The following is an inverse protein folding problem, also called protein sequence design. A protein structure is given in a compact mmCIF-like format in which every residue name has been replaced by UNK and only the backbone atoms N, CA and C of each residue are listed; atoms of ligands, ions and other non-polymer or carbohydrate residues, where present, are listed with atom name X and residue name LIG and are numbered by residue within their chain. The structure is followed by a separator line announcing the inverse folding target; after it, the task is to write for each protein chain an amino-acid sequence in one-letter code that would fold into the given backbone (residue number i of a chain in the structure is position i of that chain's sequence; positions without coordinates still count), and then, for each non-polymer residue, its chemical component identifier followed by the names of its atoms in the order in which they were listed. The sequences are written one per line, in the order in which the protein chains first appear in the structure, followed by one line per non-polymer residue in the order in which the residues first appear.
data_IF_725698951545
#
_entry.id   IF_725698951545
#
_cell.length_a   1.000
_cell.length_b   1.000
_cell.length_c   1.000
_cell.angle_alpha   90.00
_cell.angle_beta   90.00
_cell.angle_gamma   90.00
#
_symmetry.space_group_name_H-M   'P 1'
#
loop_
_entity.id
_entity.type
_entity.pdbx_description
1 polymer ?
#
# COMPACT_ATOMS: atom_id res chain seq x y z
N UNK A 1 2.62 8.57 15.21
CA UNK A 1 2.00 8.56 14.05
C UNK A 1 1.04 7.64 14.37
N UNK A 2 -0.25 7.80 14.09
CA UNK A 2 -1.27 6.72 14.74
C UNK A 2 -0.93 5.46 14.01
N UNK A 3 -0.80 4.01 14.15
CA UNK A 3 -0.71 3.31 13.54
C UNK A 3 -1.68 2.76 13.00
N UNK A 4 -1.96 3.18 11.96
CA UNK A 4 -2.85 2.62 10.80
C UNK A 4 -3.39 1.46 10.79
N UNK A 5 -4.51 0.92 11.28
CA UNK A 5 -4.99 -0.14 11.29
C UNK A 5 -5.42 -1.11 10.05
N UNK A 6 -4.96 -2.43 9.53
CA UNK A 6 -5.33 -2.79 8.67
C UNK A 6 -4.05 -2.33 7.04
N UNK A 7 -2.92 -2.25 7.81
CA UNK A 7 -2.00 -1.75 6.66
C UNK A 7 -1.84 -2.98 5.14
N UNK A 8 -1.87 -3.70 5.98
CA UNK A 8 -2.30 -5.27 4.63
C UNK A 8 -3.36 -5.14 3.95
N UNK A 9 -4.41 -4.86 4.63
CA UNK A 9 -5.73 -4.71 3.75
C UNK A 9 -5.52 -3.74 2.25
N UNK A 10 -5.18 -2.71 3.20
CA UNK A 10 -5.04 -1.35 2.09
C UNK A 10 -4.06 -1.34 1.41
N UNK A 11 -3.05 -2.01 1.57
CA UNK A 11 -1.55 -2.68 0.45
C UNK A 11 -2.49 -2.98 -0.52
N UNK A 12 -3.08 -4.33 -0.10
CA UNK A 12 -3.73 -5.49 -1.03
C UNK A 12 -4.79 -4.57 -1.99
N UNK A 13 -5.42 -4.00 -1.48
CA UNK A 13 -6.47 -2.90 -2.37
C UNK A 13 -5.82 -2.32 -3.24
N UNK A 14 -4.67 -1.35 -3.03
CA UNK A 14 -3.38 -0.81 -3.95
C UNK A 14 -3.65 -1.68 -5.25
N UNK A 15 -2.98 -2.95 -4.55
CA UNK A 15 -2.14 -3.61 -5.60
C UNK A 15 -3.42 -4.13 -6.06
N UNK A 16 -4.48 -4.53 -6.13
CA UNK A 16 -5.29 -5.01 -6.78
C UNK A 16 -6.18 -3.63 -7.62
N UNK A 17 -6.22 -2.56 -7.86
CA UNK A 17 -6.37 -1.39 -7.94
C UNK A 17 -5.49 -0.66 -9.07
N UNK A 18 -3.77 -1.32 -8.96
CA UNK A 18 -3.13 -1.34 -9.67
C UNK A 18 -3.18 -2.12 -10.57
N UNK A 19 -4.02 -3.38 -10.35
CA UNK A 19 -3.69 -4.34 -11.28
C UNK A 19 -4.55 -4.58 -12.51
N UNK A 20 -5.80 -3.61 -11.79
CA UNK A 20 -6.59 -3.47 -12.34
C UNK A 20 -6.81 -2.37 -13.38
N UNK A 21 -5.39 -1.61 -13.56
CA UNK A 21 -4.97 -0.22 -14.41
C UNK A 21 -5.16 0.91 -13.92
N UNK A 22 -5.24 1.07 -12.29
CA UNK A 22 -5.25 2.49 -11.68
C UNK A 22 -3.74 2.67 -11.65
N UNK A 23 -3.41 4.25 -11.54
CA UNK A 23 -1.86 4.31 -11.53
C UNK A 23 -1.84 4.02 -9.62
N UNK A 24 -1.16 4.23 -9.21
CA UNK A 24 -0.15 4.15 -7.96
C UNK A 24 -0.95 5.57 -7.45
N UNK A 25 -0.73 6.37 -7.85
CA UNK A 25 -1.28 7.77 -7.09
C UNK A 25 -2.98 8.09 -7.11
N UNK A 26 -3.86 7.36 -7.86
CA UNK A 26 -4.68 7.58 -7.95
C UNK A 26 -5.49 6.33 -6.95
N UNK A 27 -4.66 5.18 -6.85
CA UNK A 27 -4.98 4.05 -5.73
C UNK A 27 -4.83 4.32 -4.23
N UNK A 28 -3.45 4.69 -4.25
CA UNK A 28 -3.15 6.15 -2.80
C UNK A 28 -4.26 6.97 -2.26
N UNK A 29 -4.35 7.58 -3.17
CA UNK A 29 -5.73 8.87 -3.02
C UNK A 29 -7.20 7.97 -3.00
N UNK A 30 -7.55 7.34 -3.50
CA UNK A 30 -8.73 6.59 -2.91
C UNK A 30 -9.13 6.11 -1.81
N UNK A 31 -7.43 5.08 -1.47
CA UNK A 31 -7.21 4.42 0.08
C UNK A 31 -7.38 5.54 1.32
N UNK A 32 -6.98 6.77 1.17
CA UNK A 32 -6.88 7.78 1.84
C UNK A 32 -5.22 7.60 2.78
N UNK A 33 -4.34 7.16 1.87
CA UNK A 33 -2.98 7.44 2.34
C UNK A 33 -1.81 8.10 1.88
N UNK A 34 -0.81 8.01 1.72
CA UNK A 34 0.21 9.22 1.32
C UNK A 34 1.25 7.89 0.36
N UNK A 35 2.23 8.15 -0.52
CA UNK A 35 2.37 7.34 -1.29
C UNK A 35 3.73 7.01 -0.58
N UNK A 36 4.50 7.58 0.12
CA UNK A 36 5.35 7.90 1.08
C UNK A 36 4.85 6.64 2.15
N UNK A 37 3.67 6.41 2.66
CA UNK A 37 3.31 5.20 3.03
C UNK A 37 3.43 3.85 2.62
N UNK A 38 2.60 3.83 1.48
CA UNK A 38 2.58 2.74 0.85
C UNK A 38 3.86 2.13 0.15
N UNK A 39 5.20 2.84 0.14
CA UNK A 39 6.16 2.65 -0.34
C UNK A 39 6.89 2.47 0.80
N UNK A 40 6.98 2.41 2.06
CA UNK A 40 7.19 2.05 3.00
C UNK A 40 6.76 0.50 3.22
N UNK A 41 5.82 0.35 3.13
CA UNK A 41 4.74 -0.87 3.38
C UNK A 41 5.36 -1.72 2.74
N UNK A 42 5.43 -1.57 0.94
CA UNK A 42 6.29 -2.51 0.20
C UNK A 42 7.31 -2.59 0.69
N UNK A 43 8.50 -1.81 0.99
CA UNK A 43 9.94 -2.05 1.69
C UNK A 43 9.74 -3.28 2.54
N UNK A 44 8.46 -2.84 3.86
CA UNK A 44 8.92 -3.94 4.76
C UNK A 44 8.38 -4.91 4.35
N UNK A 45 7.44 -5.26 3.21
CA UNK A 45 7.50 -6.24 2.80
C UNK A 45 7.99 -7.21 2.06
N UNK A 46 8.53 -6.59 1.41
CA UNK A 46 9.61 -6.83 0.31
C UNK A 46 11.02 -7.61 1.25
N UNK A 47 10.98 -6.94 2.67
CA UNK A 47 12.07 -7.13 3.67
C UNK A 47 11.46 -8.63 4.61
N UNK A 48 10.46 -9.02 4.94
CA UNK A 48 9.32 -10.17 5.42
C UNK A 48 9.21 -10.92 4.75
N UNK A 49 9.27 -11.06 3.12
CA UNK A 49 9.83 -12.39 2.72
C UNK A 49 10.44 -13.29 2.05
N UNK A 50 11.96 -12.44 2.85
CA UNK A 50 13.25 -13.52 2.32
C UNK A 50 13.46 -13.78 4.04
N UNK A 51 13.11 -13.85 4.75
CA UNK A 51 13.63 -15.06 6.33
C UNK A 51 12.83 -15.66 6.47
#
# INVERSE_FOLDING_TARGET
MPAIPNKEARCREIEALIAAGKGVCESCREIGISEKTFYRWRTARAEKQDG
#
